data_IF_904274346782
#
_entry.id   IF_904274346782
#
_cell.length_a   1.000
_cell.length_b   1.000
_cell.length_c   1.000
_cell.angle_alpha   90.00
_cell.angle_beta   90.00
_cell.angle_gamma   90.00
#
_symmetry.space_group_name_H-M   'P 1'
#
loop_
_entity.id
_entity.type
_entity.pdbx_description
1 polymer ?
#
# COMPACT_ATOMS: atom_id res chain seq x y z
N UNK A 1 -21.62 -46.44 13.40
CA UNK A 1 -20.84 -44.83 13.50
C UNK A 1 -19.62 -44.16 12.65
N UNK A 2 -20.19 -44.50 11.73
CA UNK A 2 -19.76 -43.76 10.29
C UNK A 2 -20.49 -42.49 9.50
N UNK A 3 -22.01 -42.18 9.38
CA UNK A 3 -22.27 -41.55 9.22
C UNK A 3 -21.72 -39.69 9.37
N UNK A 4 -21.39 -39.81 11.35
CA UNK A 4 -21.05 -39.16 11.19
C UNK A 4 -19.78 -38.14 11.80
N UNK A 5 -18.75 -39.30 11.24
CA UNK A 5 -17.31 -39.53 10.24
C UNK A 5 -17.03 -38.39 8.81
N UNK A 6 -18.44 -39.23 8.16
CA UNK A 6 -19.02 -38.84 6.48
C UNK A 6 -19.06 -37.25 6.81
N UNK A 7 -20.04 -37.11 7.59
CA UNK A 7 -20.72 -35.64 7.47
C UNK A 7 -19.46 -34.59 8.27
N UNK A 8 -18.49 -35.05 8.76
CA UNK A 8 -18.04 -34.24 9.08
C UNK A 8 -16.55 -34.30 7.83
N UNK A 9 -16.52 -34.71 7.34
CA UNK A 9 -15.57 -35.12 5.81
C UNK A 9 -15.90 -33.70 5.02
N UNK A 10 -17.09 -33.83 4.82
CA UNK A 10 -17.77 -33.30 4.01
C UNK A 10 -18.22 -31.42 4.02
N UNK A 11 -17.88 -31.41 5.40
CA UNK A 11 -18.42 -30.01 6.00
C UNK A 11 -17.05 -29.36 5.56
N UNK A 12 -15.73 -30.00 6.38
CA UNK A 12 -14.65 -30.07 5.98
C UNK A 12 -14.16 -29.91 5.15
N UNK A 13 -14.01 -30.43 3.87
CA UNK A 13 -13.81 -30.72 2.79
C UNK A 13 -14.61 -29.57 1.63
N UNK A 14 -15.56 -29.07 2.13
CA UNK A 14 -16.36 -27.93 1.57
C UNK A 14 -16.27 -26.45 2.55
N UNK A 15 -15.47 -26.49 3.44
CA UNK A 15 -14.75 -25.08 4.09
C UNK A 15 -13.40 -25.04 3.16
N UNK A 16 -12.76 -25.90 2.96
CA UNK A 16 -11.55 -25.75 2.23
C UNK A 16 -11.70 -25.44 1.13
N UNK A 17 -12.74 -25.49 -0.02
CA UNK A 17 -12.61 -25.52 -1.28
C UNK A 17 -13.29 -24.31 -1.37
N UNK A 18 -14.22 -23.78 -0.25
CA UNK A 18 -14.27 -22.46 0.20
C UNK A 18 -12.80 -20.70 -0.02
N UNK A 19 -11.88 -21.82 0.77
CA UNK A 19 -10.78 -20.56 0.90
C UNK A 19 -10.03 -20.94 -0.59
N UNK A 20 -10.25 -21.58 -1.78
CA UNK A 20 -9.58 -21.82 -2.71
C UNK A 20 -10.06 -20.25 -3.84
N UNK A 21 -11.50 -20.16 -3.49
CA UNK A 21 -12.47 -20.09 -4.89
C UNK A 21 -12.30 -18.51 -4.64
N UNK A 22 -11.28 -17.87 -3.81
CA UNK A 22 -11.28 -16.50 -3.28
C UNK A 22 -9.90 -16.21 -3.94
N UNK A 23 -9.48 -16.72 -4.89
CA UNK A 23 -7.38 -16.24 -6.00
C UNK A 23 -8.14 -16.34 -7.22
N UNK A 24 -9.69 -15.36 -7.51
CA UNK A 24 -9.64 -15.27 -8.78
C UNK A 24 -8.96 -13.43 -8.34
N UNK A 25 -7.63 -13.54 -8.45
CA UNK A 25 -7.17 -12.31 -9.07
C UNK A 25 -7.89 -11.43 -10.15
N UNK A 26 -8.96 -10.58 -9.69
CA UNK A 26 -9.12 -9.33 -10.92
C UNK A 26 -8.27 -8.60 -10.47
N UNK A 27 -7.05 -8.92 -11.53
CA UNK A 27 -6.46 -7.80 -11.69
C UNK A 27 -7.17 -6.50 -12.72
N UNK A 28 -8.27 -5.50 -12.31
CA UNK A 28 -8.53 -4.76 -12.83
C UNK A 28 -8.11 -5.02 -14.38
N UNK A 29 -9.98 -5.64 -15.19
CA UNK A 29 -10.00 -5.71 -16.02
C UNK A 29 -9.43 -4.43 -17.27
N UNK A 30 -8.05 -4.71 -17.73
CA UNK A 30 -7.16 -3.69 -18.67
C UNK A 30 -6.04 -4.84 -19.23
N UNK A 31 -6.65 -5.69 -20.06
CA UNK A 31 -6.20 -6.24 -21.40
C UNK A 31 -6.65 -7.46 -21.89
N UNK A 32 -7.57 -7.91 -22.15
CA UNK A 32 -7.97 -8.66 -23.40
C UNK A 32 -6.54 -9.20 -24.22
N UNK A 33 -6.23 -10.11 -24.62
CA UNK A 33 -4.86 -10.32 -25.66
C UNK A 33 -5.17 -9.97 -26.52
N UNK A 34 -5.39 -9.19 -27.26
CA UNK A 34 -5.51 -8.83 -28.58
C UNK A 34 -4.38 -8.72 -28.99
N UNK A 35 -2.99 -9.50 -29.88
CA UNK A 35 -2.22 -9.47 -30.74
C UNK A 35 -2.71 -8.36 -31.81
N UNK A 36 -2.45 -7.06 -31.83
CA UNK A 36 -2.43 -5.87 -32.62
C UNK A 36 -1.48 -4.86 -32.19
N UNK A 37 -0.54 -4.79 -33.21
CA UNK A 37 0.11 -3.17 -33.21
C UNK A 37 -0.58 -2.29 -33.80
N UNK A 38 -0.30 -1.46 -33.00
CA UNK A 38 -1.44 0.11 -34.03
C UNK A 38 -2.05 0.46 -32.03
N UNK A 39 -1.67 0.45 -31.26
CA UNK A 39 -3.02 1.17 -30.38
C UNK A 39 -1.75 2.05 -29.00
N UNK A 40 -0.89 2.24 -29.26
CA UNK A 40 -0.47 3.51 -28.30
C UNK A 40 -1.13 4.26 -27.16
N UNK A 41 -2.10 3.53 -26.33
CA UNK A 41 -2.65 4.02 -25.28
C UNK A 41 -1.67 4.24 -24.46
N UNK A 42 -1.40 5.65 -23.96
CA UNK A 42 -0.96 6.56 -23.30
C UNK A 42 -0.77 5.66 -22.09
N UNK A 43 -0.10 4.52 -21.23
CA UNK A 43 0.01 3.98 -19.97
C UNK A 43 -0.11 4.98 -18.83
N UNK A 44 -1.18 5.94 -18.23
CA UNK A 44 -0.83 6.81 -17.32
C UNK A 44 -0.40 6.15 -16.28
N UNK A 45 0.52 6.46 -15.63
CA UNK A 45 1.39 6.47 -14.53
C UNK A 45 1.30 7.12 -13.67
N UNK A 46 1.07 6.81 -12.27
CA UNK A 46 0.61 7.12 -11.05
C UNK A 46 1.73 7.23 -10.57
N UNK A 47 2.35 8.21 -9.28
CA UNK A 47 3.43 7.58 -8.74
C UNK A 47 3.24 8.35 -7.07
N UNK A 48 3.73 7.04 -6.44
CA UNK A 48 3.29 7.12 -4.65
C UNK A 48 4.55 7.96 -4.45
N UNK A 49 4.42 9.04 -3.39
CA UNK A 49 5.63 9.41 -2.34
C UNK A 49 5.00 9.09 -1.44
N UNK A 50 5.81 8.35 -0.52
CA UNK A 50 5.91 8.57 1.08
C UNK A 50 6.47 9.66 1.43
N UNK A 51 5.75 9.99 2.43
CA UNK A 51 6.09 11.29 3.33
C UNK A 51 6.39 11.28 4.78
N UNK A 52 7.41 10.70 5.27
CA UNK A 52 7.82 10.96 6.69
C UNK A 52 7.81 11.85 7.44
N UNK A 53 6.56 12.14 8.63
CA UNK A 53 6.97 13.38 9.16
C UNK A 53 7.31 12.41 11.13
N UNK A 54 7.77 13.59 12.04
CA UNK A 54 7.12 13.64 13.23
C UNK A 54 7.03 14.49 13.94
N UNK A 55 6.42 14.48 15.10
CA UNK A 55 5.98 15.70 16.05
C UNK A 55 7.00 16.90 15.74
N UNK A 56 8.27 16.34 16.45
CA UNK A 56 9.11 17.56 16.86
C UNK A 56 10.24 17.38 15.42
N UNK A 57 9.93 17.57 13.72
CA UNK A 57 10.78 17.21 12.70
C UNK A 57 10.37 18.96 12.70
N UNK A 58 11.46 19.51 12.54
CA UNK A 58 11.32 21.09 12.52
C UNK A 58 11.60 21.56 11.08
N UNK A 59 11.94 20.42 9.70
CA UNK A 59 12.06 20.27 8.57
C UNK A 59 10.66 19.88 7.90
N UNK A 60 9.75 19.67 8.85
CA UNK A 60 8.45 18.50 8.07
C UNK A 60 7.72 19.26 7.53
N UNK A 61 7.41 20.74 8.01
CA UNK A 61 6.08 21.91 8.12
C UNK A 61 6.91 22.29 6.37
N UNK A 62 8.22 22.27 5.98
CA UNK A 62 8.77 22.76 4.86
C UNK A 62 8.32 21.68 3.81
N UNK A 63 8.79 20.24 3.96
CA UNK A 63 8.74 19.53 3.08
C UNK A 63 7.08 18.80 2.81
N UNK A 64 5.76 19.40 3.60
CA UNK A 64 3.97 19.42 3.64
C UNK A 64 4.04 20.25 2.71
N UNK A 65 5.21 21.75 2.54
CA UNK A 65 4.60 22.49 1.50
C UNK A 65 4.91 22.13 0.54
N UNK A 66 6.10 22.05 0.25
CA UNK A 66 6.80 21.10 -1.09
C UNK A 66 5.91 20.27 -1.83
N UNK A 67 5.54 19.31 -1.38
CA UNK A 67 4.68 17.64 -1.52
C UNK A 67 3.48 18.38 -1.56
N UNK A 68 2.79 19.08 -1.34
CA UNK A 68 1.33 20.14 -1.47
C UNK A 68 1.89 20.78 -2.51
N UNK A 69 2.67 21.69 -2.77
CA UNK A 69 2.98 22.43 -4.04
C UNK A 69 2.72 21.34 -5.42
N UNK A 70 3.31 20.22 -5.56
CA UNK A 70 3.71 19.50 -6.24
C UNK A 70 2.39 18.36 -6.74
N UNK A 71 1.16 18.26 -5.56
CA UNK A 71 -0.06 17.22 -5.62
C UNK A 71 -0.84 18.56 -5.87
N UNK A 72 -0.82 19.94 -5.99
CA UNK A 72 -1.75 21.08 -6.56
C UNK A 72 -1.05 20.95 -7.87
N UNK A 73 -0.21 20.81 -8.64
CA UNK A 73 0.71 20.92 -10.17
C UNK A 73 0.09 20.00 -10.95
N UNK A 74 0.50 18.30 -10.38
CA UNK A 74 0.10 17.06 -10.98
C UNK A 74 -1.22 16.57 -10.82
N UNK A 75 -2.06 17.26 -10.02
CA UNK A 75 -3.30 16.42 -9.39
C UNK A 75 -3.13 15.07 -8.74
N UNK A 76 -4.18 14.14 -8.37
CA UNK A 76 -4.14 13.21 -7.40
C UNK A 76 -4.37 11.94 -8.69
N UNK A 77 -4.44 12.28 -9.86
CA UNK A 77 -4.69 11.20 -11.18
C UNK A 77 -3.23 10.91 -11.42
N UNK A 78 -2.30 11.53 -11.03
CA UNK A 78 -0.93 11.35 -11.23
C UNK A 78 0.19 11.27 -9.91
N UNK A 79 -0.21 11.96 -8.97
CA UNK A 79 0.43 11.74 -7.76
C UNK A 79 -0.25 11.26 -6.05
N UNK A 80 -0.20 10.55 -5.90
CA UNK A 80 -0.53 9.54 -4.71
C UNK A 80 0.48 10.41 -3.14
N UNK A 81 -0.20 10.95 -2.21
CA UNK A 81 0.68 10.77 -1.56
C UNK A 81 0.48 10.23 -0.08
N UNK A 82 1.56 9.35 0.92
CA UNK A 82 1.46 8.92 1.58
C UNK A 82 1.90 9.43 3.06
N UNK A 83 0.98 10.58 3.82
CA UNK A 83 2.04 10.82 5.24
C UNK A 83 2.05 10.01 6.28
N UNK A 84 3.13 9.19 6.66
CA UNK A 84 3.69 8.33 7.67
C UNK A 84 4.18 9.10 8.64
N UNK A 85 4.22 8.80 10.07
CA UNK A 85 4.92 8.98 11.24
C UNK A 85 6.11 8.27 11.29
N UNK A 86 6.73 8.17 10.81
CA UNK A 86 8.33 7.79 11.31
C UNK A 86 9.14 6.92 11.97
N UNK A 87 9.09 7.83 13.09
CA UNK A 87 9.75 7.72 14.38
C UNK A 87 9.34 9.01 15.44
N UNK A 88 9.40 8.40 16.69
CA UNK A 88 8.68 8.86 17.55
C UNK A 88 10.19 10.59 18.37
N UNK A 89 9.48 11.30 19.34
CA UNK A 89 10.11 12.31 19.40
C UNK A 89 11.33 11.66 20.26
N UNK A 90 12.68 12.10 19.93
CA UNK A 90 14.02 11.86 21.52
C UNK A 90 13.83 12.02 22.20
N UNK A 91 13.26 12.83 22.66
CA UNK A 91 12.79 12.84 24.15
C UNK A 91 11.67 12.75 24.62
N UNK A 92 11.49 11.33 23.91
CA UNK A 92 9.80 10.36 24.36
C UNK A 92 8.82 11.47 24.66
N UNK A 93 8.63 12.84 23.98
CA UNK A 93 7.35 13.62 24.55
C UNK A 93 6.26 12.82 23.49
N UNK A 94 6.02 12.49 22.50
CA UNK A 94 5.77 11.70 21.62
C UNK A 94 6.23 10.77 21.47
N UNK A 95 5.48 9.11 21.81
CA UNK A 95 5.69 8.02 21.38
C UNK A 95 4.94 7.50 21.09
N UNK A 96 4.83 6.59 20.26
CA UNK A 96 3.80 5.76 19.83
C UNK A 96 2.80 5.94 18.57
N UNK A 97 3.73 6.86 17.60
CA UNK A 97 3.24 7.30 16.41
C UNK A 97 3.34 6.77 15.05
N UNK A 98 4.34 5.84 15.11
CA UNK A 98 4.91 5.27 14.02
C UNK A 98 4.53 3.70 14.56
N UNK A 99 4.48 2.81 13.34
CA UNK A 99 4.52 1.32 13.31
C UNK A 99 6.06 1.03 13.06
N UNK A 100 6.07 -0.49 13.77
CA UNK A 100 7.56 -1.03 13.36
C UNK A 100 7.88 -0.78 12.09
N UNK A 101 6.58 -1.39 11.15
CA UNK A 101 7.04 -1.31 9.38
C UNK A 101 7.23 0.06 8.96
N UNK A 102 6.60 1.19 9.29
CA UNK A 102 7.18 2.46 9.07
C UNK A 102 7.88 2.42 9.63
N UNK A 103 8.85 2.87 10.82
CA UNK A 103 9.99 2.78 10.94
C UNK A 103 11.47 1.89 10.10
N UNK A 104 10.77 1.07 9.94
CA UNK A 104 11.82 0.17 9.26
C UNK A 104 11.50 1.06 7.68
N UNK A 105 10.99 1.12 6.88
CA UNK A 105 10.68 1.33 5.78
C UNK A 105 11.66 3.22 5.74
N UNK A 106 11.38 3.88 6.65
CA UNK A 106 12.01 5.56 7.18
C UNK A 106 13.63 4.85 7.10
N UNK A 107 13.77 3.55 7.96
CA UNK A 107 15.57 3.45 8.04
C UNK A 107 15.94 3.28 6.73
N UNK A 108 15.03 2.33 6.16
CA UNK A 108 15.59 1.61 4.80
C UNK A 108 16.04 3.00 3.69
N UNK A 109 14.93 4.07 3.67
CA UNK A 109 15.22 5.11 2.83
C UNK A 109 16.46 6.23 2.88
N UNK A 110 16.47 6.18 4.52
CA UNK A 110 17.71 7.04 5.12
C UNK A 110 19.34 6.26 4.42
N UNK A 111 19.36 4.57 4.80
CA UNK A 111 20.46 4.21 4.80
C UNK A 111 20.74 4.24 3.59
N UNK A 112 19.82 4.00 2.65
CA UNK A 112 20.30 4.22 1.12
C UNK A 112 20.39 5.42 0.21
N UNK A 113 21.03 6.57 0.73
CA UNK A 113 21.37 7.87 0.81
C UNK A 113 23.10 8.06 0.96
#
# INVERSE_FOLDING_TARGET
MHIKKILLVLTVGGLISCLFVGCNITTPSGSDSVEGEDGAGSIQRVVMVELFVAPTCSRCPSAKLAINSLSNKYGLDQMVILEEYGWDDPNSVYVGWHTQETFQRFKWYNDST
#
